data_IF_926320695792
#
_entry.id   IF_926320695792
#
_cell.length_a   1.000
_cell.length_b   1.000
_cell.length_c   1.000
_cell.angle_alpha   90.00
_cell.angle_beta   90.00
_cell.angle_gamma   90.00
#
_symmetry.space_group_name_H-M   'P 1'
#
loop_
_entity.id
_entity.type
_entity.pdbx_description
1 polymer ?
#
# COMPACT_ATOMS: atom_id res chain seq x y z
N UNK A 1 -6.65 -3.75 -17.50
CA UNK A 1 -7.96 -2.71 -16.89
C UNK A 1 -9.19 -3.12 -17.10
N UNK A 2 -9.42 -2.91 -18.45
CA UNK A 2 -11.09 -3.92 -18.39
C UNK A 2 -11.52 -4.84 -18.18
N UNK A 3 -10.60 -5.88 -18.14
CA UNK A 3 -11.07 -7.22 -18.09
C UNK A 3 -11.49 -7.48 -16.19
N UNK A 4 -10.40 -6.40 -15.83
CA UNK A 4 -10.92 -6.43 -13.90
C UNK A 4 -12.15 -5.41 -13.89
N UNK A 5 -12.19 -4.78 -14.66
CA UNK A 5 -13.80 -3.91 -14.23
C UNK A 5 -14.99 -5.14 -14.76
N UNK A 6 -15.20 -5.27 -15.85
CA UNK A 6 -15.87 -6.26 -16.46
C UNK A 6 -16.16 -7.30 -15.22
N UNK A 7 -15.10 -8.11 -14.31
CA UNK A 7 -14.95 -8.92 -13.26
C UNK A 7 -15.61 -8.14 -12.04
N UNK A 8 -15.70 -7.35 -11.87
CA UNK A 8 -15.82 -6.30 -10.70
C UNK A 8 -17.38 -6.17 -10.69
N UNK A 9 -17.77 -5.68 -12.08
CA UNK A 9 -19.30 -5.62 -12.41
C UNK A 9 -20.13 -7.06 -12.02
N UNK A 10 -19.51 -7.91 -13.09
CA UNK A 10 -20.24 -9.31 -12.81
C UNK A 10 -20.43 -9.65 -11.60
N UNK A 11 -19.43 -9.41 -10.70
CA UNK A 11 -19.59 -9.65 -9.45
C UNK A 11 -20.36 -8.98 -8.29
N UNK A 12 -20.60 -7.75 -8.82
CA UNK A 12 -21.65 -6.73 -8.26
C UNK A 12 -23.35 -6.90 -9.27
N UNK A 13 -23.38 -7.90 -9.95
CA UNK A 13 -24.53 -8.38 -10.64
C UNK A 13 -25.07 -9.62 -10.06
N UNK A 14 -24.12 -10.14 -9.82
CA UNK A 14 -24.10 -11.61 -8.98
C UNK A 14 -24.34 -11.26 -7.96
N UNK A 15 -24.05 -9.98 -6.66
CA UNK A 15 -24.33 -9.89 -5.21
C UNK A 15 -25.78 -9.49 -5.22
N UNK A 16 -26.06 -8.52 -6.10
CA UNK A 16 -27.14 -7.82 -6.60
C UNK A 16 -28.36 -8.94 -6.63
N UNK A 17 -28.04 -10.27 -7.32
CA UNK A 17 -29.21 -11.33 -7.42
C UNK A 17 -29.26 -12.15 -6.29
N UNK A 18 -28.40 -12.28 -5.40
CA UNK A 18 -28.60 -12.95 -3.98
C UNK A 18 -29.07 -12.03 -3.10
N UNK A 19 -28.75 -10.38 -3.24
CA UNK A 19 -29.91 -10.07 -2.63
C UNK A 19 -31.19 -9.75 -2.66
N UNK A 20 -31.46 -9.55 -3.76
CA UNK A 20 -32.85 -9.81 -3.97
C UNK A 20 -33.39 -11.40 -3.47
N UNK A 21 -32.67 -12.48 -3.97
CA UNK A 21 -33.15 -13.71 -2.89
C UNK A 21 -32.89 -13.85 -1.75
N UNK A 22 -32.59 -12.95 -0.84
CA UNK A 22 -32.73 -12.61 0.25
C UNK A 22 -33.91 -11.69 0.73
N UNK A 23 -34.36 -10.94 0.41
CA UNK A 23 -35.73 -10.35 -0.24
C UNK A 23 -36.99 -10.98 0.11
N UNK A 24 -36.59 -11.90 -1.19
CA UNK A 24 -37.61 -12.60 -1.23
C UNK A 24 -37.66 -14.16 -0.50
N UNK A 25 -36.90 -14.64 0.13
CA UNK A 25 -37.06 -15.42 1.31
C UNK A 25 -37.18 -15.36 2.82
N UNK A 26 -37.55 -13.76 2.75
CA UNK A 26 -37.76 -13.28 3.94
C UNK A 26 -39.17 -13.52 4.42
N UNK A 27 -40.27 -14.53 3.69
CA UNK A 27 -41.22 -14.62 3.69
C UNK A 27 -41.00 -16.81 4.94
N UNK A 28 -39.67 -17.02 4.72
CA UNK A 28 -40.27 -18.18 6.08
C UNK A 28 -38.70 -19.19 5.49
N UNK A 29 -37.81 -19.17 4.59
CA UNK A 29 -36.63 -19.62 4.53
C UNK A 29 -35.31 -19.01 4.53
N UNK A 30 -34.86 -18.43 5.44
CA UNK A 30 -33.82 -17.70 5.52
C UNK A 30 -32.58 -18.04 5.40
N UNK A 31 -32.05 -19.14 5.77
CA UNK A 31 -30.82 -19.84 5.61
C UNK A 31 -29.79 -19.97 4.50
N UNK A 32 -30.54 -20.78 3.31
CA UNK A 32 -29.91 -20.55 2.09
C UNK A 32 -29.45 -19.06 0.83
N UNK A 33 -30.59 -18.04 1.38
CA UNK A 33 -30.61 -17.10 0.43
C UNK A 33 -29.24 -16.05 1.01
N UNK A 34 -29.33 -16.34 2.52
CA UNK A 34 -28.42 -15.37 3.65
C UNK A 34 -26.68 -15.94 3.06
N UNK A 35 -26.57 -16.98 2.98
CA UNK A 35 -25.54 -17.90 3.38
C UNK A 35 -24.89 -17.41 1.61
N UNK A 36 -25.71 -17.60 0.33
CA UNK A 36 -25.41 -17.32 -0.95
C UNK A 36 -25.21 -15.68 -1.10
N UNK A 37 -25.81 -15.14 -0.56
CA UNK A 37 -25.22 -13.36 -0.12
C UNK A 37 -24.03 -13.07 0.47
N UNK A 38 -23.79 -13.81 1.52
CA UNK A 38 -22.56 -13.43 2.55
C UNK A 38 -21.22 -14.09 1.34
N UNK A 39 -21.47 -15.47 0.34
CA UNK A 39 -20.24 -15.65 -0.26
C UNK A 39 -20.32 -14.56 -1.66
N UNK A 40 -20.82 -14.08 -1.91
CA UNK A 40 -21.33 -13.36 -3.44
C UNK A 40 -20.67 -11.73 -2.74
N UNK A 41 -21.00 -11.62 -1.65
CA UNK A 41 -20.47 -10.70 -0.85
C UNK A 41 -18.47 -10.61 -0.88
N UNK A 42 -18.35 -11.37 -0.17
CA UNK A 42 -17.17 -11.75 0.06
C UNK A 42 -16.25 -12.14 -1.92
N UNK A 43 -16.73 -12.13 -2.79
CA UNK A 43 -16.22 -12.53 -3.71
C UNK A 43 -16.28 -10.58 -4.59
N UNK A 44 -17.24 -9.97 -4.55
CA UNK A 44 -17.06 -8.72 -4.88
C UNK A 44 -16.23 -7.80 -4.00
N UNK A 45 -16.24 -8.35 -2.66
CA UNK A 45 -15.21 -7.69 -2.29
C UNK A 45 -13.45 -7.61 -2.26
N UNK A 46 -13.26 -8.85 -2.59
CA UNK A 46 -12.24 -9.32 -2.93
C UNK A 46 -11.53 -8.68 -4.49
N UNK A 47 -13.01 -8.67 -5.75
CA UNK A 47 -12.62 -7.96 -6.56
C UNK A 47 -12.37 -6.19 -6.89
N UNK A 48 -13.25 -6.09 -5.83
CA UNK A 48 -12.72 -4.24 -5.12
C UNK A 48 -11.62 -4.21 -4.86
N UNK A 49 -10.44 -5.15 -4.03
CA UNK A 49 -9.54 -4.91 -3.55
C UNK A 49 -8.45 -4.96 -5.12
N UNK A 50 -8.63 -6.09 -5.77
CA UNK A 50 -8.10 -6.75 -6.94
C UNK A 50 -8.20 -5.11 -7.60
N UNK A 51 -9.24 -4.29 -8.04
CA UNK A 51 -9.11 -3.05 -8.87
C UNK A 51 -8.47 -2.05 -7.58
N UNK A 52 -8.43 -2.26 -6.80
CA UNK A 52 -7.72 -0.71 -6.14
C UNK A 52 -6.10 -1.17 -6.09
N UNK A 53 -5.54 -2.47 -6.27
CA UNK A 53 -4.25 -2.57 -6.43
C UNK A 53 -3.91 -2.77 -8.04
N UNK A 54 -4.86 -2.19 -8.96
CA UNK A 54 -4.52 -1.80 -10.50
C UNK A 54 -4.28 -0.64 -10.32
N UNK A 55 -5.24 0.42 -9.31
CA UNK A 55 -5.20 1.90 -9.44
C UNK A 55 -3.74 2.56 -8.57
N UNK A 56 -3.41 1.96 -7.66
CA UNK A 56 -2.31 1.92 -6.66
C UNK A 56 -0.64 1.29 -8.20
N UNK A 57 -1.19 0.05 -8.52
CA UNK A 57 -0.15 0.00 -9.57
C UNK A 57 -0.24 0.87 -10.50
N UNK A 58 -0.90 1.20 -11.29
CA UNK A 58 -0.83 2.77 -12.06
C UNK A 58 -0.39 3.68 -11.85
N UNK A 59 -0.58 4.71 -10.22
CA UNK A 59 -0.29 5.12 -9.68
C UNK A 59 1.34 5.48 -9.06
N UNK A 60 1.56 3.99 -8.90
CA UNK A 60 3.17 3.81 -9.32
C UNK A 60 3.73 4.03 -10.17
N UNK A 61 3.45 3.68 -11.88
CA UNK A 61 4.13 3.88 -13.12
C UNK A 61 4.04 5.17 -13.12
N UNK A 62 3.22 5.73 -13.03
CA UNK A 62 2.97 7.20 -13.27
C UNK A 62 4.08 7.95 -12.40
N UNK A 63 4.12 7.69 -11.25
CA UNK A 63 5.28 8.09 -10.64
C UNK A 63 6.31 8.17 -10.71
N UNK A 64 7.18 6.78 -11.28
CA UNK A 64 8.14 6.08 -11.78
C UNK A 64 8.37 6.43 -13.26
N UNK A 65 7.37 6.88 -14.30
CA UNK A 65 7.94 7.36 -15.41
C UNK A 65 8.13 9.28 -15.20
N UNK A 66 7.17 9.73 -14.28
CA UNK A 66 7.53 11.00 -13.91
C UNK A 66 9.61 10.82 -13.10
N UNK A 67 9.52 10.34 -12.45
CA UNK A 67 10.41 10.44 -12.02
C UNK A 67 11.97 10.22 -13.04
N UNK A 68 11.67 8.94 -14.01
CA UNK A 68 12.23 9.06 -15.32
C UNK A 68 12.06 10.14 -16.63
N UNK A 69 11.83 10.95 -16.28
CA UNK A 69 11.45 12.07 -17.00
C UNK A 69 12.05 13.32 -16.50
N UNK A 70 11.79 13.73 -15.49
CA UNK A 70 12.58 14.49 -14.74
C UNK A 70 14.17 14.11 -14.90
N UNK A 71 15.16 12.41 -14.85
CA UNK A 71 16.16 12.27 -14.83
C UNK A 71 16.21 12.59 -16.14
N UNK A 72 15.65 12.24 -17.71
CA UNK A 72 16.12 12.42 -18.84
C UNK A 72 15.61 13.78 -18.89
N UNK A 73 15.39 15.00 -18.52
CA UNK A 73 15.40 16.01 -19.04
C UNK A 73 16.53 16.65 -19.19
N UNK A 74 17.62 16.41 -18.20
CA UNK A 74 18.75 16.35 -17.81
C UNK A 74 19.93 16.00 -18.73
N UNK A 75 19.69 16.56 -19.98
CA UNK A 75 20.79 16.23 -21.31
C UNK A 75 21.87 16.62 -20.44
N UNK A 76 23.36 16.17 -20.94
CA UNK A 76 24.24 16.11 -20.74
C UNK A 76 25.20 17.30 -21.04
N UNK A 77 24.47 18.44 -19.88
CA UNK A 77 24.87 20.15 -20.77
C UNK A 77 24.62 21.55 -19.92
N UNK A 78 23.48 20.78 -18.92
CA UNK A 78 23.32 21.69 -17.59
C UNK A 78 22.90 21.64 -16.66
N UNK A 79 24.46 20.92 -15.87
CA UNK A 79 24.35 21.33 -14.77
C UNK A 79 24.05 22.79 -13.59
N UNK A 80 22.49 22.88 -13.84
CA UNK A 80 22.01 23.63 -13.17
C UNK A 80 22.41 22.90 -11.46
N UNK A 81 23.40 23.20 -11.06
CA UNK A 81 23.73 23.02 -9.37
C UNK A 81 22.38 23.51 -8.45
N UNK A 82 21.51 22.73 -8.26
CA UNK A 82 20.55 22.85 -7.61
C UNK A 82 21.43 22.25 -6.18
N UNK A 83 21.92 22.61 -5.40
CA UNK A 83 22.19 22.10 -4.05
C UNK A 83 21.30 21.15 -3.24
N UNK A 84 20.97 20.00 -3.57
CA UNK A 84 20.37 19.04 -2.93
C UNK A 84 21.42 18.33 -3.11
N UNK A 85 21.60 17.96 -1.17
CA UNK A 85 22.82 16.96 -0.46
C UNK A 85 23.07 15.71 -1.85
N UNK A 86 23.39 15.85 -2.44
CA UNK A 86 23.40 14.09 -3.22
C UNK A 86 23.75 12.98 -1.89
N UNK A 87 22.63 12.36 -1.02
CA UNK A 87 22.85 11.74 -0.70
C UNK A 87 22.95 10.12 -0.83
N UNK A 88 24.37 10.44 -0.88
CA UNK A 88 25.34 8.80 -1.14
C UNK A 88 24.38 7.58 -0.38
N UNK A 89 24.39 6.63 -0.88
CA UNK A 89 23.87 5.36 0.20
C UNK A 89 24.79 4.52 1.15
N UNK A 90 26.66 5.34 1.10
CA UNK A 90 27.50 5.44 1.59
C UNK A 90 27.48 6.24 2.96
N UNK A 91 26.77 7.44 2.81
CA UNK A 91 26.46 8.41 3.91
C UNK A 91 25.03 8.25 4.63
N UNK A 92 24.12 7.44 4.15
CA UNK A 92 23.18 6.70 4.79
C UNK A 92 23.44 5.80 5.40
N UNK A 93 24.28 4.96 4.92
CA UNK A 93 24.66 3.51 5.92
C UNK A 93 25.52 3.94 6.69
N UNK A 94 26.31 5.06 6.96
CA UNK A 94 27.42 5.83 7.92
C UNK A 94 26.09 6.33 9.10
N UNK A 95 25.54 7.39 8.66
CA UNK A 95 24.12 7.92 9.32
C UNK A 95 23.20 6.88 10.02
N UNK A 96 22.98 5.88 10.01
CA UNK A 96 22.10 4.78 10.31
C UNK A 96 23.23 4.09 11.34
N UNK A 97 24.33 3.39 10.89
CA UNK A 97 24.96 3.07 11.79
C UNK A 97 25.48 3.87 12.80
N UNK A 98 25.60 5.07 12.59
CA UNK A 98 26.03 6.77 14.08
C UNK A 98 24.65 5.96 14.82
N UNK A 99 23.61 6.21 14.09
CA UNK A 99 22.10 6.19 15.10
C UNK A 99 21.72 4.96 15.96
N UNK A 100 22.10 4.23 15.16
CA UNK A 100 22.12 3.19 16.32
C UNK A 100 23.12 2.74 17.13
N UNK A 101 24.52 3.34 16.85
CA UNK A 101 25.12 3.08 17.97
C UNK A 101 24.97 4.21 19.21
N UNK A 102 24.37 5.23 18.52
CA UNK A 102 23.98 6.49 19.99
C UNK A 102 22.63 5.63 20.53
N UNK A 103 21.77 4.99 19.81
CA UNK A 103 20.64 4.59 20.01
C UNK A 103 21.38 3.42 21.44
N UNK A 104 22.20 2.54 21.09
CA UNK A 104 23.06 1.15 21.94
C UNK A 104 23.67 1.85 22.90
N UNK A 105 23.94 2.73 23.23
CA UNK A 105 24.37 3.61 23.96
C UNK A 105 23.81 4.32 25.29
N UNK A 106 22.61 4.44 24.48
CA UNK A 106 21.46 5.10 25.07
C UNK A 106 20.84 4.19 26.31
N UNK A 107 20.19 3.08 25.40
CA UNK A 107 20.16 1.96 26.09
C UNK A 107 20.82 1.25 26.73
N UNK A 108 22.32 1.64 27.49
CA UNK A 108 23.05 1.34 28.10
C UNK A 108 22.57 2.96 29.20
N UNK A 109 22.01 2.14 30.34
CA UNK A 109 21.58 3.10 31.66
C UNK A 109 22.52 3.66 32.32
N UNK A 110 22.60 4.92 32.96
CA UNK A 110 23.37 5.27 33.92
C UNK A 110 24.41 4.91 34.48
N UNK A 111 26.01 4.90 34.55
CA UNK A 111 26.70 4.24 35.45
C UNK A 111 26.19 4.33 36.61
N UNK A 112 26.43 3.20 37.62
CA UNK A 112 26.19 3.52 38.92
C UNK A 112 27.51 4.29 39.53
N UNK A 113 26.70 5.29 40.27
CA UNK A 113 27.49 6.01 41.28
C UNK A 113 27.93 5.68 42.29
N UNK A 114 29.53 5.62 41.93
CA UNK A 114 30.26 5.06 42.68
C UNK A 114 30.32 5.99 44.06
N UNK A 115 29.65 5.73 45.66
CA UNK A 115 29.36 6.39 46.46
C UNK A 115 31.42 6.51 46.96
N UNK A 116 31.68 7.61 47.25
CA UNK A 116 32.95 7.99 48.15
C UNK A 116 32.50 8.04 49.53
N UNK A 117 33.22 6.74 50.23
CA UNK A 117 33.42 6.76 51.53
C UNK A 117 34.67 6.50 52.31
#
# INVERSE_FOLDING_TARGET
MDTTIEAMSREYEELVAAAMEVVEQSGGRSGTGLEKFKQRWQLFMASCDKAEGMVELARRRITADHVMDMASGMAPGGLVELPLPHISIPHLEQVIHTVNSLTGNLQQGPLPVHKVD
#
